data_IF_336591213685
#
_entry.id   IF_336591213685
#
_cell.length_a   1.000
_cell.length_b   1.000
_cell.length_c   1.000
_cell.angle_alpha   90.00
_cell.angle_beta   90.00
_cell.angle_gamma   90.00
#
_symmetry.space_group_name_H-M   'P 1'
#
loop_
_entity.id
_entity.type
_entity.pdbx_description
1 polymer ?
#
# COMPACT_ATOMS: atom_id res chain seq x y z
N UNK A 1 6.46 -6.15 1.76
CA UNK A 1 5.07 -5.68 2.37
C UNK A 1 5.19 -5.67 4.18
N UNK A 2 4.63 -4.52 4.48
CA UNK A 2 4.52 -4.96 5.85
C UNK A 2 3.60 -5.58 6.47
N UNK A 3 2.55 -6.14 5.78
CA UNK A 3 2.04 -7.11 6.53
C UNK A 3 2.17 -8.60 6.88
N UNK A 4 3.56 -9.12 6.01
CA UNK A 4 3.92 -10.48 5.85
C UNK A 4 5.19 -10.92 6.56
N UNK A 5 5.69 -9.53 7.01
CA UNK A 5 7.28 -9.86 7.59
C UNK A 5 8.38 -10.72 6.45
N UNK A 6 8.34 -10.55 5.61
CA UNK A 6 9.17 -11.21 4.18
C UNK A 6 9.82 -10.30 3.59
N UNK A 7 10.55 -10.37 2.65
CA UNK A 7 10.79 -10.01 1.57
C UNK A 7 10.49 -10.06 0.06
N UNK A 8 10.26 -8.84 -0.59
CA UNK A 8 9.79 -8.69 -1.89
C UNK A 8 10.11 -10.08 -3.09
N UNK A 9 10.86 -10.79 -2.76
CA UNK A 9 11.00 -11.78 -3.54
C UNK A 9 11.05 -13.14 -2.78
N UNK A 10 10.42 -13.20 -1.79
CA UNK A 10 9.46 -14.35 -1.10
C UNK A 10 8.36 -14.15 -1.32
N UNK A 11 7.74 -13.04 -0.88
CA UNK A 11 6.12 -13.02 -1.05
C UNK A 11 5.80 -12.45 -2.23
N UNK A 12 6.55 -12.07 -2.96
CA UNK A 12 6.13 -12.19 -4.42
C UNK A 12 5.52 -10.34 -5.06
N UNK A 13 5.29 -9.52 -3.80
CA UNK A 13 4.89 -8.31 -4.92
C UNK A 13 6.40 -7.59 -5.12
N UNK A 14 6.87 -7.59 -5.83
CA UNK A 14 8.01 -6.93 -6.10
C UNK A 14 8.05 -5.56 -6.31
N UNK A 15 7.34 -4.79 -6.73
CA UNK A 15 7.37 -3.65 -7.16
C UNK A 15 5.13 -2.89 -7.27
N UNK A 16 5.83 -1.64 -7.84
CA UNK A 16 3.99 -1.32 -8.40
C UNK A 16 3.41 -1.49 -9.53
N UNK A 17 4.81 -1.88 -10.23
CA UNK A 17 4.83 -3.02 -11.82
C UNK A 17 5.75 -3.80 -12.37
N UNK A 18 5.13 -5.09 -12.60
CA UNK A 18 6.24 -6.09 -12.28
C UNK A 18 5.47 -7.34 -13.73
N UNK A 19 6.00 -7.93 -14.30
CA UNK A 19 6.06 -9.06 -15.36
C UNK A 19 6.27 -10.18 -15.12
N UNK A 20 5.05 -11.33 -14.89
CA UNK A 20 5.20 -12.86 -14.54
C UNK A 20 5.87 -12.92 -16.29
N UNK A 21 6.96 -13.65 -16.25
CA UNK A 21 7.87 -14.30 -17.52
C UNK A 21 7.03 -15.59 -17.73
N UNK A 22 6.57 -16.14 -17.00
CA UNK A 22 5.85 -17.72 -16.61
C UNK A 22 4.22 -17.53 -17.71
N UNK A 23 3.44 -16.39 -17.02
CA UNK A 23 2.28 -16.51 -17.75
C UNK A 23 2.17 -15.15 -18.55
N UNK A 24 3.20 -14.66 -18.74
CA UNK A 24 2.95 -13.29 -19.59
C UNK A 24 1.72 -12.15 -18.88
N UNK A 25 1.46 -12.46 -17.58
CA UNK A 25 0.86 -11.13 -17.01
C UNK A 25 1.47 -10.07 -16.63
N UNK A 26 1.04 -8.67 -16.19
CA UNK A 26 1.67 -7.88 -15.76
C UNK A 26 0.67 -7.82 -14.49
N UNK A 27 1.74 -7.27 -13.65
CA UNK A 27 1.04 -6.49 -12.17
C UNK A 27 1.04 -5.03 -12.63
N UNK A 28 0.04 -4.38 -12.52
CA UNK A 28 -0.33 -2.61 -12.81
C UNK A 28 -1.15 -2.41 -11.49
N UNK A 29 -0.28 -1.48 -10.68
CA UNK A 29 -0.90 -0.76 -9.70
C UNK A 29 -2.14 0.32 -10.31
N UNK A 30 -2.23 0.23 -11.31
CA UNK A 30 -3.07 1.39 -11.80
C UNK A 30 -4.42 0.37 -12.25
N UNK A 31 -4.28 -0.57 -12.35
CA UNK A 31 -5.10 -1.67 -13.13
C UNK A 31 -5.76 -2.88 -12.22
N UNK A 32 -7.14 -2.65 -11.77
CA UNK A 32 -7.80 -3.32 -10.61
C UNK A 32 -8.32 -4.24 -11.54
N UNK A 33 -7.93 -4.92 -12.74
CA UNK A 33 -8.19 -6.25 -13.01
C UNK A 33 -6.67 -6.70 -12.38
N UNK A 34 -5.72 -6.21 -12.95
CA UNK A 34 -4.76 -7.04 -12.53
C UNK A 34 -3.79 -7.12 -11.19
N UNK A 35 -3.94 -6.39 -10.37
CA UNK A 35 -3.68 -6.05 -9.13
C UNK A 35 -5.27 -7.48 -8.17
N UNK A 36 -6.17 -7.76 -8.81
CA UNK A 36 -7.25 -8.59 -7.79
C UNK A 36 -6.34 -9.82 -7.95
N UNK A 37 -5.98 -10.32 -9.20
CA UNK A 37 -6.19 -11.92 -9.33
C UNK A 37 -4.98 -12.53 -8.23
N UNK A 38 -5.37 -13.46 -7.53
CA UNK A 38 -4.69 -14.45 -6.74
C UNK A 38 -3.86 -14.15 -6.45
N UNK A 39 -2.89 -14.83 -7.77
CA UNK A 39 -1.61 -15.45 -8.13
C UNK A 39 -0.63 -14.66 -7.45
N UNK A 40 -1.33 -13.00 -7.69
CA UNK A 40 0.11 -12.56 -6.75
C UNK A 40 0.15 -12.11 -5.39
N UNK A 41 -0.99 -12.80 -4.89
CA UNK A 41 -0.90 -12.49 -3.72
C UNK A 41 -1.14 -13.75 -2.45
N UNK A 42 -1.01 -14.95 -3.20
CA UNK A 42 -0.65 -16.37 -2.43
C UNK A 42 0.93 -16.84 -1.66
N UNK A 43 1.58 -16.25 -1.91
CA UNK A 43 3.06 -17.16 -1.61
C UNK A 43 3.06 -16.39 0.09
N UNK A 44 2.41 -15.53 0.73
CA UNK A 44 2.70 -15.17 2.38
C UNK A 44 1.37 -14.44 2.40
N UNK A 45 1.35 -15.16 4.06
CA UNK A 45 -0.01 -15.25 4.73
C UNK A 45 0.20 -13.57 5.53
N UNK A 46 -0.74 -13.16 4.74
CA UNK A 46 -0.84 -11.59 5.81
C UNK A 46 -1.03 -11.22 6.77
N UNK A 47 -1.02 -10.61 7.91
CA UNK A 47 -1.40 -10.80 9.41
C UNK A 47 -2.68 -10.80 9.73
N UNK A 48 -3.02 -9.87 8.92
CA UNK A 48 -5.21 -9.72 8.87
C UNK A 48 -5.64 -11.88 8.86
N UNK A 49 -5.20 -12.23 8.01
CA UNK A 49 -5.53 -13.67 7.29
C UNK A 49 -4.71 -14.62 8.40
N UNK A 50 -3.69 -14.22 9.13
CA UNK A 50 -3.06 -14.97 10.18
C UNK A 50 -4.09 -14.92 11.47
N UNK A 51 -4.40 -13.43 12.14
CA UNK A 51 -5.39 -12.90 12.99
C UNK A 51 -6.66 -13.79 12.84
N UNK A 52 -7.50 -13.61 11.42
CA UNK A 52 -8.92 -14.59 11.36
C UNK A 52 -8.92 -16.00 11.88
N UNK A 53 -7.61 -16.79 11.26
CA UNK A 53 -7.36 -18.23 11.22
C UNK A 53 -7.36 -18.05 12.69
N UNK A 54 -7.06 -17.65 13.43
CA UNK A 54 -6.60 -17.61 14.96
C UNK A 54 -8.12 -17.10 15.37
N UNK A 55 -9.20 -17.39 14.75
CA UNK A 55 -10.72 -16.46 15.35
C UNK A 55 -10.65 -15.04 15.82
N UNK A 56 -9.79 -14.53 15.87
CA UNK A 56 -10.05 -12.64 15.77
C UNK A 56 -10.61 -12.39 14.53
N UNK A 57 -11.48 -11.48 14.97
CA UNK A 57 -11.98 -10.77 14.20
C UNK A 57 -11.47 -9.35 13.58
N UNK A 58 -11.17 -8.82 12.15
CA UNK A 58 -10.48 -8.06 11.98
C UNK A 58 -10.93 -7.06 10.71
N UNK A 59 -10.73 -5.63 11.12
CA UNK A 59 -11.23 -4.90 9.83
C UNK A 59 -10.37 -4.13 9.23
N UNK A 60 -10.56 -3.96 7.95
CA UNK A 60 -9.33 -3.39 7.56
C UNK A 60 -10.28 -1.88 6.80
N UNK A 61 -9.87 -0.74 6.27
CA UNK A 61 -10.13 0.29 5.92
C UNK A 61 -9.03 0.64 5.01
N UNK A 62 -9.44 0.93 3.43
CA UNK A 62 -8.67 1.47 2.85
C UNK A 62 -7.19 0.41 2.67
N UNK A 63 -6.98 -0.09 3.48
CA UNK A 63 -5.96 -1.20 3.05
C UNK A 63 -5.90 -2.05 1.54
N UNK A 64 -4.91 -2.14 0.99
CA UNK A 64 -4.86 -2.53 -0.37
C UNK A 64 -4.89 -3.43 -0.60
N UNK A 65 -6.05 -4.32 -1.38
CA UNK A 65 -5.84 -5.87 -1.52
C UNK A 65 -6.14 -6.40 -0.37
N UNK A 66 -7.28 -5.83 0.54
CA UNK A 66 -7.93 -6.67 1.67
C UNK A 66 -9.12 -7.37 0.97
N UNK A 67 -9.67 -7.35 -0.16
CA UNK A 67 -10.44 -7.85 -0.66
C UNK A 67 -9.95 -9.10 -1.26
N UNK A 68 -8.82 -9.13 -1.71
CA UNK A 68 -8.62 -10.94 -2.36
C UNK A 68 -8.03 -11.64 -1.14
N UNK A 69 -8.57 -13.04 -1.42
CA UNK A 69 -8.77 -13.87 -0.72
C UNK A 69 -6.79 -14.73 -0.29
N UNK A 70 -6.83 -15.58 1.32
CA UNK A 70 -5.44 -15.88 0.81
C UNK A 70 -6.10 -17.35 1.59
N UNK A 71 -6.22 -17.87 0.26
CA UNK A 71 -6.27 -19.80 0.55
C UNK A 71 -7.75 -19.95 1.19
N UNK A 72 -8.70 -18.92 0.60
CA UNK A 72 -10.20 -18.71 1.04
C UNK A 72 -10.32 -18.49 2.00
N UNK A 73 -9.68 -17.41 3.18
CA UNK A 73 -9.52 -16.49 4.01
C UNK A 73 -10.30 -15.38 3.62
N UNK A 74 -10.74 -14.53 4.44
CA UNK A 74 -11.20 -12.94 4.17
C UNK A 74 -11.27 -12.24 5.73
N UNK A 75 -10.99 -10.98 6.01
CA UNK A 75 -11.06 -10.19 6.82
C UNK A 75 -12.62 -10.19 6.97
N UNK A 76 -12.98 -10.20 8.38
CA UNK A 76 -14.41 -10.00 8.61
C UNK A 76 -15.14 -8.47 8.00
N UNK A 77 -14.01 -7.47 7.70
CA UNK A 77 -14.69 -6.25 7.40
C UNK A 77 -13.28 -5.76 6.40
N UNK A 78 -13.44 -5.68 5.20
CA UNK A 78 -13.08 -5.01 4.03
C UNK A 78 -13.29 -4.01 3.12
N UNK A 79 -12.99 -2.37 3.72
CA UNK A 79 -13.29 -1.52 2.41
C UNK A 79 -13.31 -1.52 0.75
N UNK A 80 -12.16 -2.28 0.76
CA UNK A 80 -11.40 -2.37 -0.22
C UNK A 80 -10.69 -0.74 -0.04
N UNK A 81 -9.53 -0.60 -1.01
CA UNK A 81 -8.75 0.89 -1.30
C UNK A 81 -9.85 1.66 -2.67
N UNK A 82 -10.04 2.62 -2.14
CA UNK A 82 -10.60 3.55 -3.32
C UNK A 82 -9.43 5.09 -3.20
N UNK A 83 -9.08 5.55 -4.00
CA UNK A 83 -8.78 6.44 -4.07
C UNK A 83 -9.18 8.04 -4.44
N UNK A 84 -10.40 8.05 -4.45
CA UNK A 84 -10.97 9.01 -4.26
C UNK A 84 -11.67 9.34 -2.70
N UNK A 85 -11.13 8.64 -1.22
CA UNK A 85 -11.83 8.26 -0.40
C UNK A 85 -10.48 7.88 0.46
N UNK A 86 -8.91 8.25 -0.03
CA UNK A 86 -7.53 8.28 1.06
C UNK A 86 -6.88 9.20 1.10
N UNK A 87 -7.26 10.18 0.15
CA UNK A 87 -6.17 11.48 -0.03
C UNK A 87 -6.62 12.21 0.57
N UNK A 88 -7.60 12.85 2.07
CA UNK A 88 -8.28 13.75 2.84
C UNK A 88 -8.06 13.47 4.06
N UNK A 89 -7.49 14.31 4.59
CA UNK A 89 -8.21 14.01 6.36
C UNK A 89 -9.12 13.62 6.69
N UNK A 90 -10.22 14.60 6.53
CA UNK A 90 -12.06 14.04 6.93
C UNK A 90 -11.89 12.52 6.34
N UNK A 91 -11.64 11.99 5.49
CA UNK A 91 -12.13 10.49 5.07
C UNK A 91 -10.56 9.28 6.18
N UNK A 92 -9.84 10.12 6.45
CA UNK A 92 -8.73 9.56 7.62
C UNK A 92 -9.47 9.29 9.12
N UNK A 93 -10.58 10.82 9.29
CA UNK A 93 -10.85 10.68 10.74
C UNK A 93 -12.03 10.28 10.55
N UNK A 94 -12.64 9.74 9.42
CA UNK A 94 -13.92 8.82 9.02
C UNK A 94 -13.48 6.97 9.46
N UNK A 95 -12.33 7.01 8.74
CA UNK A 95 -12.06 5.55 8.96
C UNK A 95 -11.36 5.07 10.59
N UNK A 96 -10.96 6.43 10.92
CA UNK A 96 -10.24 5.82 12.48
C UNK A 96 -11.71 5.91 13.42
N UNK A 97 -12.49 6.63 13.23
CA UNK A 97 -13.83 6.97 13.97
C UNK A 97 -14.36 5.31 13.85
N UNK A 98 -14.28 4.70 12.61
CA UNK A 98 -15.22 3.59 11.82
C UNK A 98 -14.55 2.31 12.76
N UNK A 99 -12.86 2.17 12.72
CA UNK A 99 -12.15 1.85 12.96
C UNK A 99 -12.12 1.34 14.66
N UNK A 100 -12.43 2.43 15.61
CA UNK A 100 -12.21 2.66 17.14
C UNK A 100 -14.49 1.77 17.59
N UNK A 101 -14.95 2.29 16.70
CA UNK A 101 -16.45 1.85 16.53
C UNK A 101 -16.17 -0.08 16.48
N UNK A 102 -15.87 -0.37 15.91
CA UNK A 102 -15.64 -1.93 15.49
C UNK A 102 -14.63 -2.70 16.52
N UNK A 103 -13.60 -1.90 16.91
CA UNK A 103 -12.75 -2.45 18.21
C UNK A 103 -13.40 -1.89 19.65
N UNK A 104 -14.46 -1.31 19.60
CA UNK A 104 -15.30 -1.19 20.89
C UNK A 104 -16.16 -2.63 20.76
N UNK A 105 -16.52 -3.07 19.63
CA UNK A 105 -17.63 -4.34 19.69
C UNK A 105 -16.60 -5.51 19.95
N UNK A 106 -16.53 -6.31 18.72
CA UNK A 106 -15.53 -7.75 18.57
C UNK A 106 -14.54 -7.50 17.69
N UNK A 107 -14.43 -6.67 17.07
CA UNK A 107 -12.84 -6.44 16.69
C UNK A 107 -11.70 -7.00 17.33
N UNK A 108 -10.49 -7.61 16.72
CA UNK A 108 -9.61 -7.74 17.71
C UNK A 108 -8.43 -6.99 17.06
N UNK A 109 -8.70 -6.71 15.69
CA UNK A 109 -7.44 -5.98 15.19
C UNK A 109 -8.22 -4.79 13.84
N UNK A 110 -7.95 -3.99 13.79
CA UNK A 110 -8.18 -2.77 12.89
C UNK A 110 -7.07 -2.24 11.74
N UNK A 111 -6.97 -1.72 10.50
CA UNK A 111 -5.78 -1.66 9.85
C UNK A 111 -6.43 -0.55 9.51
N UNK A 112 -5.84 0.88 9.52
CA UNK A 112 -6.51 2.26 8.55
C UNK A 112 -5.18 2.31 8.12
N UNK A 113 -5.91 2.96 6.19
CA UNK A 113 -4.73 3.22 5.30
C UNK A 113 -4.74 4.49 4.97
N UNK A 114 -4.11 5.23 4.92
CA UNK A 114 -4.15 6.81 3.92
C UNK A 114 -3.09 7.46 3.87
N UNK A 115 -3.41 8.09 2.70
CA UNK A 115 -2.00 8.93 1.34
C UNK A 115 -2.22 9.96 1.50
N UNK A 116 -2.79 11.04 2.18
CA UNK A 116 -2.59 12.79 2.40
C UNK A 116 -1.22 13.40 1.84
N UNK A 117 -0.45 12.93 3.37
CA UNK A 117 0.68 13.71 3.63
C UNK A 117 1.66 12.58 2.26
N UNK A 118 1.37 11.94 1.90
CA UNK A 118 2.47 10.96 0.24
C UNK A 118 1.55 12.16 -1.12
N UNK A 119 0.54 12.27 -0.83
CA UNK A 119 -0.06 12.94 -2.08
C UNK A 119 0.78 14.29 -1.85
N UNK A 120 0.79 14.63 -0.87
CA UNK A 120 1.08 16.61 -0.78
C UNK A 120 2.53 17.10 -1.03
N UNK A 121 3.43 15.28 -0.28
CA UNK A 121 4.60 15.06 -0.49
C UNK A 121 5.43 14.80 -1.96
N UNK A 122 4.55 14.13 -2.90
CA UNK A 122 4.92 14.02 -4.22
C UNK A 122 4.45 15.20 -5.39
N UNK A 123 3.46 16.29 -4.25
CA UNK A 123 2.99 17.31 -5.09
C UNK A 123 3.88 18.62 -5.35
N UNK A 124 4.69 18.76 -3.95
CA UNK A 124 5.45 19.92 -3.61
C UNK A 124 6.67 19.48 -3.11
N UNK A 125 7.00 18.54 -2.84
CA UNK A 125 8.32 17.81 -2.91
C UNK A 125 8.48 17.68 -0.98
N UNK A 126 9.21 17.27 -0.27
CA UNK A 126 9.26 16.34 1.12
C UNK A 126 9.69 17.25 1.81
N UNK A 127 10.34 18.54 1.66
CA UNK A 127 10.91 20.06 2.18
C UNK A 127 9.91 21.04 2.12
N UNK A 128 9.09 20.86 1.00
CA UNK A 128 7.61 22.19 1.32
C UNK A 128 6.80 22.37 2.57
N UNK A 129 6.88 23.85 2.81
CA UNK A 129 5.97 24.47 3.78
C UNK A 129 4.56 23.21 3.61
N UNK A 130 4.22 22.97 2.34
CA UNK A 130 2.73 22.62 2.52
C UNK A 130 3.05 20.55 2.75
N UNK A 131 4.36 20.02 2.86
CA UNK A 131 4.45 18.84 3.17
C UNK A 131 4.34 19.18 4.82
N UNK A 132 5.29 19.70 5.12
CA UNK A 132 5.21 20.35 7.08
C UNK A 132 3.82 20.34 7.18
N UNK A 133 3.42 21.54 7.09
CA UNK A 133 1.81 21.28 7.39
C UNK A 133 0.91 20.39 7.21
N UNK A 134 1.21 19.66 6.16
CA UNK A 134 0.52 18.17 5.79
C UNK A 134 0.23 17.61 6.96
N UNK A 135 1.37 17.12 7.07
CA UNK A 135 1.71 16.13 8.93
C UNK A 135 1.39 17.12 10.28
N UNK A 136 1.47 18.23 10.17
CA UNK A 136 1.16 18.70 11.57
C UNK A 136 -0.94 18.79 11.51
N UNK A 137 -1.32 18.96 10.18
CA UNK A 137 -2.80 18.53 9.97
C UNK A 137 -3.51 16.84 10.25
N UNK A 138 -2.82 16.07 9.82
CA UNK A 138 -2.34 14.36 10.02
C UNK A 138 -2.17 14.42 11.59
N UNK A 139 -1.16 14.86 11.97
CA UNK A 139 -1.15 14.74 13.40
C UNK A 139 -2.13 15.63 14.50
N UNK A 140 -2.47 16.41 14.03
CA UNK A 140 -3.74 16.97 14.76
C UNK A 140 -5.15 15.89 14.73
N UNK A 141 -5.79 14.99 13.69
CA UNK A 141 -6.40 14.46 13.28
C UNK A 141 -5.86 12.89 14.32
N UNK A 142 -4.70 12.69 14.32
CA UNK A 142 -4.40 11.68 15.43
C UNK A 142 -4.17 11.75 17.12
N UNK A 143 -4.18 13.08 17.23
CA UNK A 143 -4.15 13.65 18.63
C UNK A 143 -5.70 13.34 18.67
N UNK A 144 -6.84 13.75 18.18
CA UNK A 144 -8.07 14.32 18.39
C UNK A 144 -8.62 12.37 18.36
N UNK A 145 -7.85 11.55 17.71
CA UNK A 145 -8.42 9.83 17.87
C UNK A 145 -7.58 9.34 18.92
N UNK A 146 -6.44 9.92 19.83
CA UNK A 146 -6.18 9.14 21.05
C UNK A 146 -6.54 9.86 21.90
N UNK A 147 -7.22 11.13 22.07
CA UNK A 147 -8.07 11.76 22.76
C UNK A 147 -9.73 10.90 23.33
N UNK A 148 -9.87 10.51 22.18
CA UNK A 148 -10.87 9.82 22.54
C UNK A 148 -10.47 8.64 22.43
N UNK A 149 -10.25 7.65 22.11
CA UNK A 149 -9.43 6.01 22.49
C UNK A 149 -9.08 6.32 24.07
N UNK A 150 -8.19 7.24 24.96
CA UNK A 150 -8.12 7.35 26.15
C UNK A 150 -9.46 7.53 27.14
N UNK A 151 -10.51 8.34 26.76
CA UNK A 151 -11.58 8.35 27.63
C UNK A 151 -12.71 6.97 26.75
N UNK A 152 -12.28 6.09 26.24
CA UNK A 152 -13.43 4.71 25.65
C UNK A 152 -13.03 3.59 26.40
N UNK A 153 -13.46 2.96 26.93
CA UNK A 153 -13.67 1.65 27.94
C UNK A 153 -12.50 0.80 27.31
N UNK A 154 -11.86 0.92 25.81
CA UNK A 154 -10.95 -0.29 25.79
C UNK A 154 -9.73 0.54 25.86
N UNK A 155 -9.46 1.38 26.37
CA UNK A 155 -8.23 2.58 26.34
C UNK A 155 -6.75 1.79 27.18
N UNK A 156 -7.05 0.89 28.07
CA UNK A 156 -6.02 -0.16 28.82
C UNK A 156 -5.80 -1.43 28.57
N UNK A 157 -6.39 -1.49 26.66
CA UNK A 157 -6.65 -2.78 26.42
C UNK A 157 -6.70 -2.52 24.96
N UNK A 158 -5.81 -1.43 24.23
CA UNK A 158 -5.46 -1.04 22.89
C UNK A 158 -4.27 -1.04 22.62
N UNK A 159 -3.26 -1.30 21.54
CA UNK A 159 -2.23 -1.50 21.35
C UNK A 159 -2.54 -0.04 19.93
N UNK A 160 -1.71 1.25 20.07
CA UNK A 160 -1.73 1.81 18.22
C UNK A 160 -0.55 1.67 18.26
N UNK A 161 -0.31 1.42 16.88
CA UNK A 161 0.39 1.34 16.01
C UNK A 161 0.68 2.34 14.44
N UNK A 162 1.67 3.54 14.67
CA UNK A 162 1.41 4.39 13.19
C UNK A 162 2.88 3.72 12.74
N UNK A 163 2.86 3.42 11.22
CA UNK A 163 3.72 3.78 10.51
C UNK A 163 3.46 3.69 9.28
N UNK A 164 4.98 3.82 8.31
CA UNK A 164 4.70 4.09 6.98
C UNK A 164 5.43 2.99 6.30
N UNK A 165 5.19 3.13 4.41
CA UNK A 165 5.63 2.12 3.76
C UNK A 165 6.64 2.34 3.53
N UNK A 166 7.07 3.87 2.93
CA UNK A 166 8.91 4.38 2.68
C UNK A 166 8.74 6.08 2.71
N UNK A 167 9.82 6.61 2.74
CA UNK A 167 10.03 7.99 2.76
C UNK A 167 9.70 8.76 1.59
N UNK A 168 10.28 9.88 0.91
CA UNK A 168 10.15 10.61 0.13
C UNK A 168 11.41 11.14 -0.65
N UNK A 169 11.72 11.65 -1.10
CA UNK A 169 13.51 12.15 -1.60
C UNK A 169 12.61 13.49 -3.02
N UNK A 170 13.52 13.96 -3.47
CA UNK A 170 13.28 15.98 -4.18
C UNK A 170 13.62 14.84 -5.28
N UNK A 171 13.11 14.98 -6.52
CA UNK A 171 13.56 14.64 -7.92
C UNK A 171 14.45 15.66 -8.79
N UNK A 172 15.44 16.03 -9.48
CA UNK A 172 15.58 17.27 -10.43
C UNK A 172 15.13 16.39 -11.78
N UNK A 173 14.14 17.05 -12.00
CA UNK A 173 13.40 16.84 -13.69
C UNK A 173 15.00 16.68 -14.70
N UNK A 174 15.75 17.52 -14.58
CA UNK A 174 16.75 17.56 -15.67
C UNK A 174 17.23 16.49 -16.14
N UNK A 175 17.50 15.44 -14.92
CA UNK A 175 17.95 14.09 -14.62
C UNK A 175 17.46 13.14 -14.77
N UNK A 176 16.82 13.18 -15.78
CA UNK A 176 15.83 12.28 -16.90
C UNK A 176 16.70 11.05 -17.39
N UNK A 177 16.54 9.78 -17.35
CA UNK A 177 16.59 8.77 -18.31
C UNK A 177 15.63 8.19 -19.14
N UNK A 178 15.72 7.98 -20.45
CA UNK A 178 14.55 7.61 -20.91
C UNK A 178 15.13 6.34 -22.29
N UNK A 179 14.72 4.99 -21.08
CA UNK A 179 15.66 3.56 -21.61
C UNK A 179 15.36 3.45 -23.34
N UNK A 180 14.31 3.69 -24.30
CA UNK A 180 13.93 4.01 -25.56
C UNK A 180 14.83 4.77 -26.42
N UNK A 181 15.14 5.68 -25.95
CA UNK A 181 16.68 6.63 -26.30
C UNK A 181 18.19 5.56 -26.30
N UNK A 182 18.22 4.88 -25.18
CA UNK A 182 19.27 4.15 -25.32
C UNK A 182 19.57 2.59 -25.60
N UNK A 183 18.42 2.01 -26.40
CA UNK A 183 18.72 1.11 -26.58
C UNK A 183 17.74 0.86 -28.22
N UNK A 184 18.20 -0.23 -28.63
CA UNK A 184 17.67 -0.26 -30.34
C UNK A 184 15.90 -0.92 -30.09
N UNK A 185 15.21 -0.38 -30.70
CA UNK A 185 13.71 -1.15 -30.61
C UNK A 185 13.11 -2.14 -30.68
N UNK A 186 14.04 -2.94 -31.34
CA UNK A 186 14.29 -4.64 -32.08
C UNK A 186 14.82 -5.62 -30.78
N UNK A 187 15.82 -4.76 -30.31
CA UNK A 187 16.11 -5.39 -28.98
C UNK A 187 15.12 -5.61 -27.53
N UNK A 188 14.37 -4.72 -27.69
CA UNK A 188 13.02 -4.58 -26.02
C UNK A 188 11.95 -5.29 -26.64
N UNK A 189 11.68 -6.12 -25.83
CA UNK A 189 10.84 -7.45 -25.83
C UNK A 189 9.55 -6.11 -24.99
N UNK A 190 9.74 -5.98 -23.98
CA UNK A 190 8.86 -5.20 -22.91
C UNK A 190 9.64 -3.92 -21.86
N UNK A 191 9.15 -3.38 -21.65
CA UNK A 191 9.38 -2.63 -20.36
C UNK A 191 8.40 -2.38 -19.27
N UNK A 192 8.11 -2.68 -18.13
CA UNK A 192 7.37 -2.50 -17.31
C UNK A 192 8.07 -1.62 -16.11
N UNK A 193 6.80 -0.85 -15.60
CA UNK A 193 7.30 0.89 -14.49
C UNK A 193 7.72 1.72 -15.07
N UNK A 194 7.68 2.36 -13.96
CA UNK A 194 8.52 4.10 -14.32
C UNK A 194 9.12 4.52 -13.36
N UNK A 195 9.92 5.41 -13.81
CA UNK A 195 10.71 6.46 -12.57
C UNK A 195 11.85 5.41 -11.60
N UNK A 196 11.85 5.37 -10.13
CA UNK A 196 12.81 5.12 -9.86
C UNK A 196 13.09 3.38 -9.93
N UNK A 197 12.05 2.67 -10.72
CA UNK A 197 12.48 0.71 -10.37
C UNK A 197 11.46 0.76 -11.75
N UNK A 198 12.69 -0.09 -12.95
CA UNK A 198 11.45 -0.68 -14.12
C UNK A 198 12.38 -1.80 -13.94
N UNK A 199 11.46 -2.66 -15.03
CA UNK A 199 11.61 -4.39 -15.75
C UNK A 199 12.24 -3.97 -17.30
N UNK A 200 12.79 -4.34 -17.46
CA UNK A 200 13.57 -4.38 -18.83
C UNK A 200 13.53 -5.86 -19.55
N UNK A 201 12.64 -6.04 -20.51
CA UNK A 201 12.81 -7.71 -21.07
C UNK A 201 13.88 -7.22 -22.31
N UNK A 202 14.56 -7.87 -22.58
CA UNK A 202 15.30 -7.96 -24.06
C UNK A 202 14.60 -9.14 -24.68
N UNK A 203 14.71 -8.50 -26.45
CA UNK A 203 14.23 -9.65 -27.17
C UNK A 203 14.98 -11.22 -26.74
N UNK A 204 14.82 -12.25 -27.26
CA UNK A 204 15.86 -13.32 -26.99
C UNK A 204 17.22 -13.02 -28.13
N UNK A 205 18.24 -13.24 -27.60
CA UNK A 205 19.34 -13.14 -28.00
C UNK A 205 19.93 -11.56 -27.73
N UNK A 206 19.18 -11.06 -27.55
CA UNK A 206 19.88 -9.61 -27.32
C UNK A 206 20.56 -9.33 -25.94
N UNK A 207 20.47 -9.85 -25.58
CA UNK A 207 21.37 -10.06 -24.03
C UNK A 207 22.87 -10.52 -24.49
N UNK A 208 23.18 -9.42 -24.56
CA UNK A 208 24.90 -9.20 -25.33
C UNK A 208 25.60 -9.86 -23.53
N UNK A 209 26.44 -11.30 -23.93
CA UNK A 209 27.06 -11.65 -23.10
C UNK A 209 28.58 -10.58 -22.54
#
# INVERSE_FOLDING_TARGET
MLSTRQWPEEHGIIGNYFYDRSTEDVFDLTNTNSTRWRKWWQNAEPIWITAERLGRNVSLYQWSRCDVDFKGSLPKMCSGYNASRCGDLKDLKEHLDAAMSDLEGNVNLAMVYNEFVGNIGRKFGPDSEESFDAVRKTDAVLEEFLSVLNNSKIANHLNVMVISDHGMTSLDTKKKIIVEDRVEKHDLRKVVGRESYMNILPQSGAEKS
#
